data_IF_694703828397
#
_entry.id   IF_694703828397
#
_cell.length_a   1.000
_cell.length_b   1.000
_cell.length_c   1.000
_cell.angle_alpha   90.00
_cell.angle_beta   90.00
_cell.angle_gamma   90.00
#
_symmetry.space_group_name_H-M   'P 1'
#
loop_
_entity.id
_entity.type
_entity.pdbx_description
1 polymer ?
#
# COMPACT_ATOMS: atom_id res chain seq x y z
N UNK A 1 3.17 -29.97 51.36
CA UNK A 1 4.31 -30.62 50.47
C UNK A 1 5.76 -30.48 51.18
N UNK A 2 6.17 -32.05 51.39
CA UNK A 2 7.52 -32.34 52.06
C UNK A 2 8.19 -32.16 51.42
N UNK A 3 9.34 -30.74 50.99
CA UNK A 3 10.64 -30.50 50.46
C UNK A 3 11.80 -31.35 51.46
N UNK A 4 11.54 -32.54 50.80
CA UNK A 4 12.69 -33.40 51.24
C UNK A 4 14.02 -32.76 50.39
N UNK A 5 14.77 -31.99 51.05
CA UNK A 5 16.11 -31.97 50.77
C UNK A 5 17.14 -33.02 50.48
N UNK A 6 17.96 -32.93 49.60
CA UNK A 6 19.06 -34.26 49.54
C UNK A 6 19.57 -33.82 50.77
N UNK A 7 20.33 -35.40 51.45
CA UNK A 7 20.76 -35.52 52.46
C UNK A 7 22.22 -34.72 52.41
N UNK A 8 22.86 -34.42 50.82
CA UNK A 8 23.71 -33.91 50.97
C UNK A 8 24.25 -32.32 50.76
N UNK A 9 23.06 -31.56 50.68
CA UNK A 9 22.22 -30.52 51.10
C UNK A 9 22.07 -30.10 52.46
N UNK A 10 21.21 -31.33 53.32
CA UNK A 10 21.28 -31.14 54.87
C UNK A 10 22.69 -31.09 55.34
N UNK A 11 23.55 -31.38 54.94
CA UNK A 11 24.96 -31.91 55.73
C UNK A 11 25.60 -30.67 55.82
N UNK A 12 25.33 -29.30 54.72
CA UNK A 12 26.30 -28.27 54.71
C UNK A 12 24.99 -27.28 55.29
N UNK A 13 23.80 -27.81 55.70
CA UNK A 13 23.23 -26.29 56.53
C UNK A 13 24.23 -26.16 57.89
N UNK A 14 23.83 -24.75 58.27
CA UNK A 14 24.56 -24.63 59.06
C UNK A 14 24.05 -24.73 60.71
N UNK A 15 24.24 -25.30 62.19
CA UNK A 15 23.35 -25.68 63.04
C UNK A 15 23.35 -24.40 63.81
N UNK A 16 23.98 -23.29 63.37
CA UNK A 16 23.21 -22.24 64.53
C UNK A 16 22.24 -21.64 63.33
N UNK A 17 21.32 -20.99 64.52
CA UNK A 17 20.16 -20.36 63.77
C UNK A 17 20.56 -19.15 64.01
N UNK A 18 21.22 -18.05 63.50
CA UNK A 18 21.56 -17.02 62.96
C UNK A 18 22.86 -17.48 61.95
N UNK A 19 23.32 -18.08 62.03
CA UNK A 19 24.17 -18.43 60.52
C UNK A 19 22.89 -19.12 59.89
N UNK A 20 22.07 -19.64 60.02
CA UNK A 20 20.94 -20.42 59.03
C UNK A 20 19.56 -18.75 58.74
N UNK A 21 19.22 -18.18 59.47
CA UNK A 21 19.09 -16.78 59.10
C UNK A 21 19.64 -16.29 57.63
N UNK A 22 21.17 -16.10 57.98
CA UNK A 22 21.90 -15.52 57.57
C UNK A 22 22.13 -15.98 55.86
N UNK A 23 21.85 -17.65 56.01
CA UNK A 23 22.18 -18.42 54.72
C UNK A 23 20.68 -17.90 54.13
N UNK A 24 19.33 -18.62 54.59
CA UNK A 24 18.45 -18.25 53.96
C UNK A 24 18.13 -16.07 53.29
N UNK A 25 18.55 -15.79 53.92
CA UNK A 25 18.76 -14.41 53.34
C UNK A 25 19.62 -14.13 52.47
N UNK A 26 20.56 -14.40 52.10
CA UNK A 26 22.08 -14.72 51.46
C UNK A 26 20.62 -15.44 49.74
N UNK A 27 20.73 -16.52 50.04
CA UNK A 27 19.62 -17.67 49.23
C UNK A 27 17.89 -16.74 48.75
N UNK A 28 17.70 -15.93 49.13
CA UNK A 28 16.59 -14.98 48.58
C UNK A 28 17.24 -13.70 47.91
N UNK A 29 18.21 -13.15 48.59
CA UNK A 29 18.31 -11.75 47.82
C UNK A 29 19.03 -12.23 46.76
N UNK A 30 19.93 -13.63 46.39
CA UNK A 30 20.12 -14.45 44.88
C UNK A 30 18.57 -14.71 44.13
N UNK A 31 17.87 -15.39 44.98
CA UNK A 31 16.75 -15.64 44.01
C UNK A 31 16.27 -14.10 43.53
N UNK A 32 16.02 -13.29 44.18
CA UNK A 32 15.01 -12.26 43.76
C UNK A 32 16.35 -11.32 42.74
N UNK A 33 17.88 -11.17 42.47
CA UNK A 33 18.87 -10.95 41.87
C UNK A 33 18.62 -11.54 40.56
N UNK A 34 18.64 -12.72 40.40
CA UNK A 34 18.25 -13.23 39.07
C UNK A 34 17.05 -13.29 38.17
N UNK A 35 16.13 -13.16 39.27
CA UNK A 35 14.51 -12.50 38.78
C UNK A 35 14.97 -11.55 38.01
N UNK A 36 15.39 -10.54 38.83
CA UNK A 36 15.13 -8.97 38.41
C UNK A 36 16.50 -8.72 37.13
N UNK A 37 17.12 -9.97 37.18
CA UNK A 37 18.23 -10.12 35.87
C UNK A 37 17.56 -10.29 34.69
N UNK A 38 16.88 -11.58 34.89
CA UNK A 38 15.76 -12.17 33.42
C UNK A 38 14.81 -11.16 33.39
N UNK A 39 14.44 -10.11 34.35
CA UNK A 39 13.43 -9.05 33.90
C UNK A 39 13.86 -8.05 32.98
N UNK A 40 14.82 -7.66 33.64
CA UNK A 40 15.53 -6.79 32.75
C UNK A 40 16.18 -7.19 31.60
N UNK A 41 16.75 -8.80 31.45
CA UNK A 41 16.85 -9.09 30.10
C UNK A 41 16.18 -9.02 28.85
N UNK A 42 14.50 -9.42 29.72
CA UNK A 42 13.47 -9.62 29.03
C UNK A 42 12.64 -7.97 28.32
N UNK A 43 12.28 -7.37 29.41
CA UNK A 43 12.78 -5.96 29.46
C UNK A 43 13.38 -4.96 28.24
N UNK A 44 14.97 -5.83 27.98
CA UNK A 44 15.67 -5.03 26.80
C UNK A 44 15.61 -5.31 25.63
N UNK A 45 14.99 -7.03 25.48
CA UNK A 45 14.27 -7.79 24.21
C UNK A 45 13.12 -7.19 23.74
N UNK A 46 11.79 -6.70 24.58
CA UNK A 46 10.89 -6.29 24.35
C UNK A 46 10.99 -5.17 23.74
N UNK A 47 12.03 -3.59 24.40
CA UNK A 47 12.25 -2.80 23.71
C UNK A 47 12.85 -2.47 22.57
N UNK A 48 14.44 -3.30 22.10
CA UNK A 48 14.82 -3.43 21.14
C UNK A 48 13.62 -4.05 20.28
N UNK A 49 12.69 -4.99 20.04
CA UNK A 49 11.50 -5.23 19.41
C UNK A 49 10.45 -4.01 19.03
N UNK A 50 10.47 -3.35 19.93
CA UNK A 50 9.21 -2.42 19.97
C UNK A 50 10.27 -1.13 19.22
N UNK A 51 11.51 -0.74 19.29
CA UNK A 51 11.92 0.16 18.08
C UNK A 51 12.06 -0.48 16.43
N UNK A 52 12.12 -1.88 16.59
CA UNK A 52 11.90 -2.85 15.21
C UNK A 52 11.23 -2.20 14.68
N UNK A 53 9.96 -2.65 16.09
CA UNK A 53 8.30 -2.21 14.82
C UNK A 53 8.27 -1.05 15.02
N UNK A 54 8.47 0.37 15.25
CA UNK A 54 8.74 1.52 15.27
C UNK A 54 9.07 2.12 13.71
N UNK A 55 10.61 1.15 13.62
CA UNK A 55 11.19 1.46 12.54
C UNK A 55 10.13 1.52 11.21
N UNK A 56 9.73 -0.08 10.95
CA UNK A 56 9.21 -0.58 9.83
C UNK A 56 7.58 0.55 9.94
N UNK A 57 7.37 0.62 11.01
CA UNK A 57 5.92 1.91 10.96
C UNK A 57 5.95 2.53 9.98
N UNK A 58 7.23 3.80 10.20
CA UNK A 58 7.71 4.88 9.61
C UNK A 58 8.38 4.40 8.25
N UNK A 59 8.40 3.29 7.86
CA UNK A 59 8.56 2.75 5.97
C UNK A 59 7.75 2.64 5.28
N UNK A 60 6.42 1.92 6.51
CA UNK A 60 5.23 1.93 6.10
C UNK A 60 4.16 3.41 5.55
N UNK A 61 4.85 4.31 6.54
CA UNK A 61 3.99 5.71 6.60
C UNK A 61 4.67 6.34 5.28
N UNK A 62 5.98 6.28 5.13
CA UNK A 62 6.27 6.91 4.05
C UNK A 62 6.20 6.53 2.46
N UNK A 63 6.32 4.83 2.21
CA UNK A 63 5.31 4.34 1.02
C UNK A 63 4.29 4.61 1.03
N UNK A 64 3.70 4.65 2.04
CA UNK A 64 1.96 4.60 1.97
C UNK A 64 2.13 6.60 1.25
N UNK A 65 2.40 7.26 1.91
CA UNK A 65 2.19 8.66 1.43
C UNK A 65 2.76 9.08 0.30
N UNK A 66 3.77 8.24 -0.14
CA UNK A 66 4.29 8.01 -1.75
C UNK A 66 3.30 7.60 -2.64
N UNK A 67 2.64 6.40 -2.12
CA UNK A 67 1.77 5.69 -3.19
C UNK A 67 0.62 6.55 -3.32
N UNK A 68 -0.02 7.31 -2.26
CA UNK A 68 -1.24 8.13 -2.42
C UNK A 68 -1.09 9.39 -3.14
N UNK A 69 0.46 10.17 -3.09
CA UNK A 69 0.91 11.14 -3.55
C UNK A 69 0.75 10.45 -5.65
N UNK A 70 1.55 9.80 -5.60
CA UNK A 70 1.47 8.84 -7.28
C UNK A 70 0.19 8.79 -7.87
N UNK A 71 -0.94 8.18 -6.87
CA UNK A 71 -2.21 7.60 -7.35
C UNK A 71 -2.70 8.80 -7.43
N UNK A 72 -3.02 10.17 -7.16
CA UNK A 72 -3.49 11.46 -7.12
C UNK A 72 -3.41 12.09 -8.63
N UNK A 73 -1.58 11.94 -8.93
CA UNK A 73 -1.33 12.41 -10.00
C UNK A 73 -1.95 11.68 -11.24
N UNK A 74 -1.67 10.40 -11.02
CA UNK A 74 -2.11 9.50 -12.01
C UNK A 74 -3.89 9.29 -12.29
N UNK A 75 -4.49 9.42 -11.08
CA UNK A 75 -6.23 10.38 -11.20
C UNK A 75 -6.14 11.35 -12.27
N UNK A 76 -5.36 12.33 -11.61
CA UNK A 76 -5.87 13.86 -12.18
C UNK A 76 -5.08 13.74 -13.87
N UNK A 77 -4.42 13.00 -14.00
CA UNK A 77 -4.07 12.90 -15.77
C UNK A 77 -5.13 11.84 -16.54
N UNK A 78 -5.40 10.99 -15.63
CA UNK A 78 -6.46 10.12 -16.43
C UNK A 78 -7.87 10.98 -16.55
N UNK A 79 -8.23 12.10 -15.67
CA UNK A 79 -9.40 12.88 -15.36
C UNK A 79 -8.78 13.44 -16.85
N UNK A 80 -7.49 14.03 -17.48
CA UNK A 80 -7.26 15.41 -17.91
C UNK A 80 -7.75 14.28 -19.76
N UNK A 81 -6.82 13.11 -19.68
CA UNK A 81 -6.93 12.20 -20.86
C UNK A 81 -8.64 11.84 -20.93
N UNK A 82 -9.22 11.72 -20.38
CA UNK A 82 -10.48 11.08 -20.42
C UNK A 82 -11.28 12.11 -21.15
N UNK A 83 -11.39 13.50 -20.52
CA UNK A 83 -11.97 14.67 -20.81
C UNK A 83 -11.86 15.07 -22.49
N UNK A 84 -10.83 15.04 -22.66
CA UNK A 84 -9.58 14.95 -24.05
C UNK A 84 -10.40 14.08 -24.97
N UNK A 85 -10.35 13.28 -24.71
CA UNK A 85 -10.68 11.87 -25.63
C UNK A 85 -12.55 12.09 -25.63
N UNK A 86 -13.33 12.20 -24.79
CA UNK A 86 -15.19 13.01 -25.14
C UNK A 86 -14.65 14.00 -26.08
N UNK A 87 -13.89 14.98 -26.34
CA UNK A 87 -13.98 16.00 -27.21
C UNK A 87 -13.68 16.06 -28.37
N UNK A 88 -12.58 15.15 -28.48
CA UNK A 88 -12.27 14.70 -30.05
C UNK A 88 -13.51 13.22 -30.29
N UNK A 89 -14.16 12.59 -29.33
CA UNK A 89 -15.05 11.97 -30.05
C UNK A 89 -16.32 12.75 -31.00
N UNK A 90 -16.50 14.05 -30.27
CA UNK A 90 -17.57 14.59 -30.23
C UNK A 90 -16.88 15.70 -31.87
N UNK A 91 -15.65 15.74 -31.74
CA UNK A 91 -14.97 16.36 -32.67
C UNK A 91 -15.12 15.67 -34.13
N UNK A 92 -14.94 14.15 -33.85
CA UNK A 92 -14.85 13.18 -34.90
C UNK A 92 -16.26 13.06 -35.33
N UNK A 93 -17.64 12.93 -34.78
CA UNK A 93 -19.25 12.69 -34.93
C UNK A 93 -19.14 14.24 -35.56
N UNK A 94 -18.94 15.21 -35.17
CA UNK A 94 -19.16 16.37 -36.30
C UNK A 94 -18.97 16.46 -37.69
N UNK A 95 -17.10 15.70 -37.72
CA UNK A 95 -16.36 16.01 -38.64
C UNK A 95 -17.00 14.95 -39.70
N UNK A 96 -17.77 13.51 -39.03
CA UNK A 96 -17.72 12.71 -40.05
C UNK A 96 -19.34 12.97 -40.44
N UNK A 97 -19.89 14.07 -39.91
CA UNK A 97 -21.54 14.29 -40.35
C UNK A 97 -21.09 15.76 -41.06
N UNK A 98 -20.07 16.04 -41.62
CA UNK A 98 -20.04 16.85 -42.23
C UNK A 98 -19.35 16.41 -43.85
N UNK A 99 -18.54 15.24 -44.05
CA UNK A 99 -18.14 14.45 -45.08
C UNK A 99 -19.06 14.01 -45.34
N UNK A 100 -20.09 13.04 -44.45
CA UNK A 100 -21.60 12.68 -45.13
C UNK A 100 -22.34 13.95 -45.95
N UNK A 101 -22.60 15.36 -45.78
CA UNK A 101 -23.21 16.27 -46.02
C UNK A 101 -22.50 16.64 -47.59
N UNK A 102 -20.90 16.97 -47.38
CA UNK A 102 -20.60 17.27 -48.49
C UNK A 102 -20.10 15.93 -49.69
N UNK A 103 -20.62 14.44 -49.22
CA UNK A 103 -20.53 13.15 -50.27
C UNK A 103 -21.77 13.37 -50.88
N UNK A 104 -22.86 13.72 -49.80
CA UNK A 104 -24.35 13.83 -50.65
C UNK A 104 -24.33 15.47 -51.78
N UNK A 105 -24.01 16.47 -51.73
CA UNK A 105 -23.89 17.57 -51.85
C UNK A 105 -22.97 17.24 -53.24
N UNK A 106 -21.94 16.99 -53.26
CA UNK A 106 -21.37 16.33 -54.72
C UNK A 106 -22.17 15.58 -55.47
N UNK A 107 -22.68 14.36 -54.80
CA UNK A 107 -23.19 13.31 -55.52
C UNK A 107 -24.50 13.93 -56.66
N UNK A 108 -25.56 14.88 -56.11
CA UNK A 108 -26.26 16.30 -56.67
C UNK A 108 -25.72 16.88 -57.70
N UNK A 109 -24.22 17.53 -57.12
CA UNK A 109 -23.60 18.58 -58.30
C UNK A 109 -23.13 17.32 -59.45
N UNK A 110 -22.54 15.98 -59.12
CA UNK A 110 -22.43 14.92 -60.39
C UNK A 110 -24.27 14.22 -60.90
N UNK A 111 -24.99 14.50 -60.31
CA UNK A 111 -26.13 14.20 -60.75
C UNK A 111 -26.81 15.07 -62.01
N UNK A 112 -26.67 16.39 -61.82
CA UNK A 112 -27.06 17.67 -62.65
C UNK A 112 -25.72 17.61 -63.73
N UNK A 113 -25.02 17.85 -63.48
CA UNK A 113 -23.72 17.95 -64.45
C UNK A 113 -24.24 16.45 -65.86
N UNK A 114 -24.18 15.26 -65.07
CA UNK A 114 -24.46 14.19 -66.21
C UNK A 114 -26.19 14.54 -67.05
N UNK A 115 -27.26 14.97 -66.34
CA UNK A 115 -28.71 15.19 -66.82
C UNK A 115 -28.10 16.75 -67.73
N UNK A 116 -27.28 17.34 -67.65
CA UNK A 116 -26.92 18.64 -68.61
C UNK A 116 -26.77 17.94 -69.84
N UNK A 117 -25.97 17.15 -69.53
CA UNK A 117 -24.90 16.54 -70.57
C UNK A 117 -25.66 15.87 -71.95
N UNK A 118 -26.87 15.00 -70.65
CA UNK A 118 -27.94 14.34 -71.80
C UNK A 118 -28.70 14.93 -72.15
N UNK A 119 -29.29 16.10 -71.44
CA UNK A 119 -29.71 17.06 -72.76
C UNK A 119 -28.98 18.26 -74.03
N UNK A 120 -28.14 18.04 -73.43
CA UNK A 120 -26.93 18.67 -74.66
C UNK A 120 -26.87 17.90 -75.54
N UNK A 121 -26.77 16.38 -75.66
CA UNK A 121 -26.52 15.72 -76.30
C UNK A 121 -27.78 15.14 -77.16
N UNK A 122 -28.73 14.97 -76.59
CA UNK A 122 -30.30 14.70 -77.19
C UNK A 122 -30.78 15.91 -77.96
N UNK A 123 -30.25 17.20 -77.68
CA UNK A 123 -31.15 18.02 -78.52
C UNK A 123 -30.17 18.72 -79.67
N UNK A 124 -29.04 17.57 -80.03
CA UNK A 124 -28.13 18.12 -81.24
C UNK A 124 -28.81 17.02 -82.29
N UNK A 125 -29.37 15.82 -82.21
CA UNK A 125 -29.54 14.82 -83.00
C UNK A 125 -31.17 14.91 -83.14
#
# INVERSE_FOLDING_TARGET
MDFNLAEEVLAVIPTDTYEQLDLARKITSMAIASRVSNMEGKMGRMRAKMYEKDHIIFELEDKLSTLQQLNQDAESRFKIAFEENIKLSEERDSLAMTAKKLSRDFSKVRLKILILFALIFFSRD
#
